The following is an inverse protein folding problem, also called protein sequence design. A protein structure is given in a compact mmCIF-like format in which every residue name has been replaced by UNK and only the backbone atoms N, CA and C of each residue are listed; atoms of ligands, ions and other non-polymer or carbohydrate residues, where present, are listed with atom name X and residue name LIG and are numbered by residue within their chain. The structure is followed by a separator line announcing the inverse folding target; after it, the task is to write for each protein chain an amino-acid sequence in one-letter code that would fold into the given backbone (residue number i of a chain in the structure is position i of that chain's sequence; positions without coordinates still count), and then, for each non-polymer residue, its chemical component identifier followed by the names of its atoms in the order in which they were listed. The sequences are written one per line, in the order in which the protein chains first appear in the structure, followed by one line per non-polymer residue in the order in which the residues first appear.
data_IF_441483892937
#
_entry.id   IF_441483892937
#
_cell.length_a   1.000
_cell.length_b   1.000
_cell.length_c   1.000
_cell.angle_alpha   90.00
_cell.angle_beta   90.00
_cell.angle_gamma   90.00
#
_symmetry.space_group_name_H-M   'P 1'
#
loop_
_entity.id
_entity.type
_entity.pdbx_description
1 polymer ?
#
# COMPACT_ATOMS: atom_id res chain seq x y z
N UNK A 1 -1.72 20.80 -4.23
CA UNK A 1 -2.63 20.55 -2.72
C UNK A 1 -4.38 20.52 -3.48
N UNK A 2 -4.54 19.73 -2.38
CA UNK A 2 -6.72 19.67 -2.85
C UNK A 2 -7.31 19.72 -1.84
N UNK A 3 -7.62 20.57 -1.44
CA UNK A 3 -9.36 20.44 -0.30
C UNK A 3 -9.56 19.68 -0.66
N UNK A 4 -10.42 18.52 0.69
CA UNK A 4 -10.96 17.65 0.86
C UNK A 4 -12.25 17.62 1.98
N UNK A 5 -13.16 17.29 1.34
CA UNK A 5 -14.42 16.87 3.13
C UNK A 5 -14.02 15.57 3.08
N UNK A 6 -14.90 14.80 4.42
CA UNK A 6 -15.23 13.49 4.42
C UNK A 6 -16.48 13.41 4.08
N UNK A 7 -16.57 12.19 3.64
CA UNK A 7 -17.54 11.71 3.76
C UNK A 7 -17.77 10.23 4.14
N UNK A 8 -16.96 9.51 5.15
CA UNK A 8 -17.06 8.55 5.69
C UNK A 8 -15.74 8.15 6.43
N UNK A 9 -15.54 8.08 7.80
CA UNK A 9 -14.59 7.42 8.10
C UNK A 9 -15.11 6.08 9.15
N UNK A 10 -14.22 5.40 8.76
CA UNK A 10 -15.48 3.65 9.72
C UNK A 10 -13.84 2.97 9.82
N UNK A 11 -14.56 2.31 11.21
CA UNK A 11 -13.30 1.64 11.52
C UNK A 11 -13.93 0.28 10.87
N UNK A 12 -13.21 -0.57 9.67
CA UNK A 12 -13.21 -1.86 9.34
C UNK A 12 -12.35 -3.15 9.83
N UNK A 13 -11.59 -2.75 10.57
CA UNK A 13 -10.67 -4.15 11.58
C UNK A 13 -10.13 -3.28 12.94
N UNK A 14 -9.35 -4.15 13.73
CA UNK A 14 -8.78 -3.30 15.06
C UNK A 14 -7.74 -2.74 14.57
N UNK A 15 -7.88 -1.06 14.74
CA UNK A 15 -7.12 -0.60 14.90
C UNK A 15 -6.74 -0.16 13.32
N UNK A 16 -7.56 -0.35 12.67
CA UNK A 16 -7.72 0.12 11.31
C UNK A 16 -8.86 0.72 10.56
N UNK A 17 -8.67 1.97 9.61
CA UNK A 17 -10.02 2.65 9.75
C UNK A 17 -10.09 2.84 7.55
N UNK A 18 -11.42 3.20 7.44
CA UNK A 18 -11.40 3.40 6.49
C UNK A 18 -12.04 4.93 6.58
N UNK A 19 -11.25 5.40 5.32
CA UNK A 19 -11.99 7.06 5.08
C UNK A 19 -11.80 7.42 3.66
N UNK A 20 -12.84 7.66 3.56
CA UNK A 20 -13.59 8.65 2.28
C UNK A 20 -13.57 9.42 2.18
N UNK A 21 -12.94 9.63 1.22
CA UNK A 21 -13.40 11.52 0.73
C UNK A 21 -13.27 12.28 -0.12
N UNK A 22 -13.86 13.48 -0.78
CA UNK A 22 -14.50 13.97 -1.86
C UNK A 22 -13.12 14.87 -2.08
N UNK A 23 -12.78 14.76 -3.13
CA UNK A 23 -11.50 15.22 -3.72
C UNK A 23 -11.71 14.72 -5.38
N UNK A 24 -12.18 15.75 -6.25
CA UNK A 24 -12.70 14.99 -7.35
C UNK A 24 -11.37 15.33 -8.68
N UNK A 25 -10.61 16.00 -8.39
CA UNK A 25 -9.45 16.64 -9.01
C UNK A 25 -8.03 15.39 -8.56
N UNK A 26 -7.99 14.94 -7.32
CA UNK A 26 -7.20 14.08 -6.99
C UNK A 26 -7.51 12.54 -7.54
N UNK A 27 -8.78 12.15 -7.48
CA UNK A 27 -9.32 11.27 -7.67
C UNK A 27 -8.87 10.65 -9.41
N UNK A 28 -9.49 11.77 -9.99
CA UNK A 28 -9.08 11.37 -11.35
C UNK A 28 -7.27 11.44 -11.88
N UNK A 29 -6.48 11.70 -11.01
CA UNK A 29 -5.19 11.78 -11.35
C UNK A 29 -4.08 10.61 -10.26
N UNK A 30 -4.99 10.15 -9.64
CA UNK A 30 -3.78 9.15 -8.71
C UNK A 30 -3.62 7.93 -9.92
N UNK A 31 -2.89 7.08 -9.53
CA UNK A 31 -2.22 5.94 -10.02
C UNK A 31 -2.19 5.16 -8.89
N UNK A 32 -2.52 3.17 -8.88
CA UNK A 32 -1.88 2.66 -7.96
C UNK A 32 -0.54 2.16 -7.73
N UNK A 33 -0.05 2.42 -6.38
CA UNK A 33 0.90 2.78 -5.77
C UNK A 33 1.80 4.03 -5.46
N UNK A 34 1.07 5.08 -5.72
CA UNK A 34 0.97 6.53 -5.42
C UNK A 34 0.31 6.56 -3.76
N UNK A 35 0.84 7.81 -3.02
CA UNK A 35 0.25 8.33 -1.56
C UNK A 35 -0.46 9.56 -2.28
N UNK A 36 -1.00 9.97 -0.87
CA UNK A 36 -1.28 11.56 -0.30
C UNK A 36 -0.88 11.50 0.87
N UNK A 37 -0.56 13.01 0.89
CA UNK A 37 -0.10 13.34 2.54
C UNK A 37 -1.31 14.45 3.06
N UNK A 38 -1.71 13.67 4.00
CA UNK A 38 -2.97 14.37 4.32
C UNK A 38 -2.53 15.85 5.67
N UNK A 39 -3.43 16.45 5.97
CA UNK A 39 -3.49 17.46 6.76
C UNK A 39 -4.40 17.12 7.96
N UNK A 40 -3.72 16.75 9.13
CA UNK A 40 -5.12 16.32 10.34
C UNK A 40 -5.16 17.37 10.77
N UNK A 41 -6.61 17.83 11.08
CA UNK A 41 -7.15 19.03 11.35
C UNK A 41 -7.10 19.34 12.80
N UNK A 42 -7.33 20.29 13.46
CA UNK A 42 -7.76 20.65 14.90
C UNK A 42 -6.44 20.87 15.84
N UNK A 43 -5.31 20.26 15.47
CA UNK A 43 -4.27 20.70 16.52
C UNK A 43 -3.26 21.27 15.62
N UNK A 44 -2.24 23.15 15.95
CA UNK A 44 -1.70 23.59 15.53
C UNK A 44 -0.15 22.94 15.99
N UNK A 45 0.22 21.85 16.71
CA UNK A 45 1.06 21.43 17.16
C UNK A 45 1.31 20.38 16.26
N UNK A 46 0.38 19.92 15.61
CA UNK A 46 0.59 18.52 14.45
C UNK A 46 1.44 19.17 12.90
N UNK A 47 2.34 19.55 13.33
CA UNK A 47 3.39 20.37 12.00
C UNK A 47 3.63 19.06 10.56
N UNK A 48 3.26 17.97 10.55
CA UNK A 48 3.79 17.36 9.71
C UNK A 48 2.86 16.65 8.95
N UNK A 49 2.18 16.53 7.98
CA UNK A 49 1.44 15.56 7.19
C UNK A 49 1.55 14.19 7.85
N UNK A 50 0.30 13.31 7.44
CA UNK A 50 0.73 11.95 7.71
C UNK A 50 0.17 11.39 6.12
N UNK A 51 1.57 10.87 5.33
CA UNK A 51 1.57 10.26 4.11
C UNK A 51 0.71 8.46 4.55
N UNK A 52 -0.40 8.80 3.43
CA UNK A 52 -1.19 7.27 3.46
C UNK A 52 -1.11 6.82 1.80
N UNK A 53 -1.00 5.52 1.40
CA UNK A 53 -1.59 4.85 0.13
C UNK A 53 -3.05 4.77 0.64
N UNK A 54 -3.33 4.83 -1.42
CA UNK A 54 -5.10 4.74 -1.21
C UNK A 54 -5.35 3.28 -1.72
N UNK A 55 -6.49 2.88 -1.38
CA UNK A 55 -7.03 1.53 -1.72
C UNK A 55 -7.62 1.73 -3.08
N UNK A 56 -8.65 2.82 -2.67
CA UNK A 56 -9.69 3.15 -4.34
C UNK A 56 -9.32 4.49 -4.93
N UNK A 57 -9.40 5.18 -5.75
CA UNK A 57 -9.57 5.95 -6.51
C UNK A 57 -11.00 6.14 -7.65
N UNK A 58 -11.98 6.75 -7.22
CA UNK A 58 -13.39 6.31 -8.43
C UNK A 58 -13.57 8.43 -8.69
N UNK A 59 -12.92 8.19 -10.16
CA UNK A 59 -13.17 9.63 -10.78
C UNK A 59 -14.60 9.93 -11.05
N UNK A 60 -15.51 8.98 -10.93
CA UNK A 60 -16.83 9.47 -11.74
C UNK A 60 -17.07 10.07 -10.00
N UNK A 61 -17.44 9.40 -9.52
CA UNK A 61 -17.32 9.89 -7.78
C UNK A 61 -16.87 11.47 -7.33
N UNK A 62 -15.72 11.16 -7.66
CA UNK A 62 -14.94 12.01 -7.46
C UNK A 62 -14.21 11.93 -5.83
N UNK A 63 -14.08 11.04 -5.27
CA UNK A 63 -13.96 10.05 -3.78
C UNK A 63 -12.58 9.37 -4.38
N UNK A 64 -12.06 9.50 -3.37
CA UNK A 64 -10.37 8.83 -2.67
C UNK A 64 -10.88 8.15 -1.42
N UNK A 65 -10.75 6.39 -1.37
CA UNK A 65 -10.43 5.77 -0.36
C UNK A 65 -9.58 5.20 0.23
N UNK A 66 -9.04 5.39 1.82
CA UNK A 66 -7.70 5.26 2.53
C UNK A 66 -7.68 4.56 3.40
N UNK A 67 -7.67 3.36 3.27
CA UNK A 67 -7.19 2.63 4.77
C UNK A 67 -6.09 2.68 5.21
N UNK A 68 -6.08 3.08 6.84
CA UNK A 68 -4.62 3.29 7.54
C UNK A 68 -5.03 2.69 8.46
N UNK A 69 -3.87 2.54 9.58
CA UNK A 69 -4.29 2.20 11.02
C UNK A 69 -3.68 3.64 11.68
N UNK A 70 -4.06 3.26 12.98
CA UNK A 70 -3.83 3.88 14.18
C UNK A 70 -3.10 3.69 14.86
N UNK A 71 -1.57 4.34 14.68
CA UNK A 71 -0.04 4.49 15.36
C UNK A 71 0.52 4.86 15.91
N UNK A 72 -0.58 6.23 15.80
CA UNK A 72 0.00 7.81 16.56
C UNK A 72 -0.69 8.39 17.06
N UNK A 73 -0.39 9.81 17.04
CA UNK A 73 -1.70 11.06 17.65
C UNK A 73 -2.45 11.39 17.11
N UNK A 74 -1.42 11.60 15.24
CA UNK A 74 -2.13 12.22 13.92
C UNK A 74 -3.10 10.92 13.38
N UNK A 75 -2.73 9.53 13.22
CA UNK A 75 -3.89 8.75 12.89
C UNK A 75 -5.38 8.46 13.95
N UNK A 76 -4.55 8.87 14.85
CA UNK A 76 -5.85 8.87 16.20
C UNK A 76 -7.01 9.94 15.93
N UNK A 77 -6.31 11.41 15.68
CA UNK A 77 -6.71 12.23 15.33
C UNK A 77 -7.96 12.41 14.05
N UNK A 78 -7.16 11.41 13.11
CA UNK A 78 -7.68 10.99 11.86
C UNK A 78 -8.92 10.28 12.01
N UNK A 79 -8.85 9.19 12.88
CA UNK A 79 -9.92 8.62 12.83
C UNK A 79 -11.38 9.20 13.61
N UNK A 80 -10.98 10.19 14.12
CA UNK A 80 -12.12 10.84 15.14
C UNK A 80 -12.87 12.07 13.99
N UNK A 81 -12.53 12.29 12.42
CA UNK A 81 -13.09 12.83 11.46
C UNK A 81 -14.22 12.26 11.62
N UNK A 82 -15.12 13.20 11.39
CA UNK A 82 -16.61 13.12 11.36
C UNK A 82 -16.49 13.42 9.66
N UNK A 83 -18.13 12.79 9.01
CA UNK A 83 -18.43 12.88 7.77
C UNK A 83 -18.93 14.82 7.55
N UNK A 84 -18.61 15.68 6.56
CA UNK A 84 -18.47 16.72 6.55
C UNK A 84 -17.76 17.85 6.89
N UNK A 85 -16.09 16.62 8.12
CA UNK A 85 -15.28 17.78 8.24
C UNK A 85 -14.19 17.83 6.92
N UNK A 86 -13.34 19.03 7.05
CA UNK A 86 -12.65 19.90 6.00
C UNK A 86 -10.98 19.85 6.39
N UNK A 87 -10.74 19.50 5.77
CA UNK A 87 -9.45 19.90 5.59
C UNK A 87 -8.69 19.28 3.87
N UNK A 88 -7.03 19.41 4.18
CA UNK A 88 -6.44 19.18 2.43
C UNK A 88 -5.48 18.50 2.93
N UNK A 89 -4.41 17.82 1.52
CA UNK A 89 -3.66 17.13 1.34
C UNK A 89 -2.78 17.82 0.02
N UNK A 90 -1.66 17.17 0.12
CA UNK A 90 -0.16 16.90 -1.15
C UNK A 90 -0.61 15.69 -1.48
N UNK A 91 -0.98 15.88 -2.99
CA UNK A 91 -1.35 14.51 -3.96
C UNK A 91 -1.21 15.13 -5.19
N UNK A 92 -1.07 14.03 -6.21
CA UNK A 92 -0.56 12.73 -6.01
C UNK A 92 1.18 12.34 -5.51
N UNK A 93 1.38 12.14 -4.58
CA UNK A 93 2.92 11.73 -4.54
C UNK A 93 3.61 10.58 -4.55
N UNK A 94 4.61 10.50 -5.63
CA UNK A 94 5.91 9.75 -5.86
C UNK A 94 5.00 8.91 -6.96
N UNK A 95 6.01 7.85 -7.18
CA UNK A 95 5.62 6.89 -8.42
C UNK A 95 5.11 5.96 -7.83
N UNK A 96 4.16 4.90 -8.79
CA UNK A 96 2.97 3.97 -8.92
C UNK A 96 3.94 2.81 -9.25
N UNK A 97 3.49 1.86 -9.03
CA UNK A 97 3.76 0.39 -9.72
C UNK A 97 3.98 0.81 -11.12
N UNK A 98 5.19 -0.30 -11.57
CA UNK A 98 5.60 0.03 -13.18
C UNK A 98 5.54 -1.89 -13.26
N UNK A 99 4.58 -2.31 -13.70
CA UNK A 99 4.09 -3.33 -14.17
C UNK A 99 4.81 -4.07 -15.72
N UNK A 100 5.79 -4.88 -15.33
CA UNK A 100 6.39 -5.14 -17.43
C UNK A 100 5.28 -5.31 -17.93
N UNK A 101 5.16 -4.97 -19.47
CA UNK A 101 4.20 -5.29 -20.53
C UNK A 101 3.95 -6.23 -20.68
N UNK A 102 3.49 -7.20 -21.09
CA UNK A 102 2.92 -8.47 -21.41
C UNK A 102 2.83 -9.62 -20.17
N UNK A 103 2.83 -8.73 -18.81
CA UNK A 103 2.62 -9.40 -17.52
C UNK A 103 1.39 -10.59 -17.95
N UNK A 104 1.57 -11.91 -17.29
CA UNK A 104 0.34 -12.48 -17.82
C UNK A 104 -0.06 -13.60 -16.33
N UNK A 105 1.09 -13.53 -14.99
CA UNK A 105 0.46 -13.96 -14.23
C UNK A 105 1.43 -13.20 -12.98
N UNK A 106 0.51 -12.42 -11.43
CA UNK A 106 1.56 -11.72 -11.17
C UNK A 106 1.38 -12.75 -9.60
N UNK A 107 2.35 -12.20 -8.69
CA UNK A 107 2.19 -12.60 -7.16
C UNK A 107 2.21 -11.74 -6.09
N UNK A 108 1.60 -10.89 -5.55
CA UNK A 108 0.78 -9.87 -4.56
C UNK A 108 1.33 -10.39 -3.28
N UNK A 109 2.28 -9.72 -2.90
CA UNK A 109 2.25 -10.18 -1.42
C UNK A 109 1.99 -9.34 -0.39
N UNK A 110 1.17 -8.83 0.86
CA UNK A 110 1.12 -7.71 1.47
C UNK A 110 1.10 -8.21 3.08
N UNK A 111 1.54 -7.10 3.72
CA UNK A 111 1.66 -7.26 5.60
C UNK A 111 0.88 -6.41 5.78
N UNK A 112 -0.51 -6.97 6.64
CA UNK A 112 -1.29 -5.59 7.68
C UNK A 112 -1.63 -4.51 6.83
N UNK A 113 -1.06 -3.01 7.13
CA UNK A 113 -1.94 -2.35 6.77
C UNK A 113 -0.92 -1.97 5.05
N UNK A 114 -0.27 -2.58 4.62
CA UNK A 114 0.82 -2.84 3.58
C UNK A 114 -0.68 -3.40 2.22
N UNK A 115 -1.77 -4.23 2.82
CA UNK A 115 -3.25 -4.14 1.70
C UNK A 115 -3.46 -2.71 0.67
N UNK A 116 -3.78 -1.94 1.33
CA UNK A 116 -4.13 -0.86 0.30
C UNK A 116 -3.40 -0.59 -0.93
N UNK A 117 -2.31 -0.42 -0.85
CA UNK A 117 -1.63 -0.22 -2.43
C UNK A 117 -1.46 -1.13 -3.34
N UNK A 118 -1.48 -2.69 -2.53
CA UNK A 118 -1.41 -3.89 -3.18
C UNK A 118 -2.67 -4.17 -3.94
N UNK A 119 -3.31 -4.47 -2.78
CA UNK A 119 -5.20 -4.30 -3.29
C UNK A 119 -5.51 -3.38 -4.96
N UNK A 120 -5.03 -2.16 -4.57
CA UNK A 120 -5.43 -0.93 -5.83
C UNK A 120 -4.42 -1.87 -7.07
N UNK A 121 -3.98 -2.44 -6.94
CA UNK A 121 -2.91 -2.97 -7.94
C UNK A 121 -3.64 -4.21 -8.71
N UNK A 122 -4.03 -4.73 -7.58
CA UNK A 122 -4.35 -6.15 -8.00
C UNK A 122 -5.84 -6.03 -9.02
N UNK A 123 -6.95 -4.90 -8.51
CA UNK A 123 -7.75 -4.30 -9.42
C UNK A 123 -7.32 -3.90 -10.89
N UNK A 124 -6.03 -3.18 -10.77
CA UNK A 124 -5.54 -2.42 -12.19
C UNK A 124 -5.09 -4.12 -12.52
N UNK A 125 -4.28 -4.92 -12.24
CA UNK A 125 -4.16 -6.31 -12.82
C UNK A 125 -4.98 -7.42 -13.29
N UNK A 126 -6.31 -7.66 -12.60
CA UNK A 126 -7.38 -8.23 -12.89
C UNK A 126 -8.17 -7.32 -14.60
N UNK A 127 -8.43 -6.45 -14.45
CA UNK A 127 -8.80 -5.33 -15.10
C UNK A 127 -8.09 -5.65 -16.86
N UNK A 128 -6.26 -5.62 -16.77
CA UNK A 128 -6.01 -6.11 -17.97
C UNK A 128 -5.88 -7.23 -18.37
N UNK A 129 -6.62 -8.46 -17.23
CA UNK A 129 -6.73 -10.26 -17.70
C UNK A 129 -5.27 -10.88 -17.37
N UNK A 130 -4.73 -10.29 -15.74
CA UNK A 130 -3.57 -10.66 -15.69
C UNK A 130 -3.77 -12.05 -14.69
N UNK A 131 -3.46 -12.78 -14.43
CA UNK A 131 -3.75 -14.05 -13.37
C UNK A 131 -3.11 -13.38 -12.14
N UNK A 132 -3.80 -13.23 -10.75
CA UNK A 132 -3.20 -13.16 -9.32
C UNK A 132 -3.24 -13.73 -8.66
N UNK A 133 -2.40 -14.23 -8.10
CA UNK A 133 -2.26 -14.98 -6.45
C UNK A 133 -1.52 -13.93 -5.95
N UNK A 134 -2.17 -14.29 -4.57
CA UNK A 134 -2.31 -13.14 -3.08
C UNK A 134 -1.87 -13.97 -2.08
N UNK A 135 -0.79 -13.32 -1.39
CA UNK A 135 -0.32 -13.89 0.06
C UNK A 135 -0.63 -12.64 1.15
N UNK A 136 -1.23 -13.22 2.19
CA UNK A 136 -1.94 -11.69 2.67
C UNK A 136 -1.38 -12.30 4.24
N UNK A 137 -0.21 -11.36 5.24
CA UNK A 137 0.23 -12.13 6.35
C UNK A 137 -0.65 -10.86 7.63
N UNK A 138 -0.92 -11.25 8.45
CA UNK A 138 -1.55 -10.60 9.46
C UNK A 138 -0.98 -10.80 11.36
N UNK A 139 -0.78 -10.17 11.98
CA UNK A 139 -0.77 -10.69 13.25
C UNK A 139 -2.17 -11.47 13.87
N UNK A 140 -3.33 -10.90 13.60
CA UNK A 140 -4.19 -12.07 13.90
C UNK A 140 -4.94 -11.50 13.01
N UNK A 141 -6.26 -12.70 13.52
CA UNK A 141 -7.97 -12.33 12.44
C UNK A 141 -8.33 -10.98 13.11
N UNK A 142 -8.37 -10.40 13.97
CA UNK A 142 -8.95 -9.19 13.80
C UNK A 142 -8.36 -8.14 13.15
N UNK A 143 -7.46 -8.01 12.53
CA UNK A 143 -6.74 -7.14 12.40
C UNK A 143 -6.68 -7.37 10.32
N UNK A 144 -7.38 -8.08 10.44
CA UNK A 144 -7.23 -8.94 8.75
C UNK A 144 -8.22 -7.60 7.98
N UNK A 145 -7.88 -7.43 6.46
CA UNK A 145 -8.31 -6.62 5.66
C UNK A 145 -8.00 -6.83 4.44
N UNK A 146 -8.74 -6.88 3.52
CA UNK A 146 -8.69 -6.71 2.30
C UNK A 146 -8.46 -8.83 1.42
N UNK A 147 -9.16 -9.10 2.35
CA UNK A 147 -9.04 -10.90 2.15
C UNK A 147 -10.34 -10.75 0.82
N UNK A 148 -11.67 -10.10 1.59
CA UNK A 148 -12.88 -10.75 0.28
C UNK A 148 -12.95 -9.74 -0.39
N UNK A 149 -12.46 -9.00 -0.56
CA UNK A 149 -11.89 -8.01 -1.65
C UNK A 149 -10.71 -8.61 -3.02
N UNK A 150 -10.31 -8.93 -2.28
CA UNK A 150 -9.04 -9.74 -3.10
C UNK A 150 -9.80 -10.84 -3.78
N UNK A 151 -10.78 -11.73 -3.13
CA UNK A 151 -11.66 -12.86 -3.45
C UNK A 151 -12.50 -12.83 -4.36
N UNK A 152 -13.15 -11.07 -4.62
CA UNK A 152 -14.47 -10.77 -5.01
C UNK A 152 -13.62 -10.16 -6.54
N UNK A 153 -12.60 -9.89 -6.81
CA UNK A 153 -11.33 -9.53 -7.55
C UNK A 153 -11.22 -10.70 -8.75
N UNK A 154 -11.46 -11.92 -7.72
CA UNK A 154 -10.89 -13.59 -8.82
C UNK A 154 -9.85 -13.52 -8.37
N UNK A 155 -8.84 -13.16 -7.35
CA UNK A 155 -7.41 -13.58 -6.96
C UNK A 155 -7.85 -14.96 -6.22
N UNK A 156 -6.51 -16.07 -6.36
CA UNK A 156 -6.57 -16.58 -5.20
C UNK A 156 -5.50 -16.39 -4.44
N UNK A 157 -6.02 -16.88 -3.00
CA UNK A 157 -5.48 -15.87 -1.67
C UNK A 157 -5.44 -16.44 -0.82
N UNK A 158 -4.24 -16.61 -0.49
CA UNK A 158 -3.43 -17.48 0.34
C UNK A 158 -3.20 -16.66 1.92
N UNK A 159 -4.20 -16.66 2.91
CA UNK A 159 -4.24 -15.84 4.20
C UNK A 159 -3.54 -16.56 5.36
N UNK A 160 -1.68 -15.62 5.92
CA UNK A 160 -1.29 -16.31 7.02
C UNK A 160 -1.74 -15.56 8.12
N UNK A 161 -1.77 -15.80 9.59
CA UNK A 161 -1.26 -15.23 10.99
C UNK A 161 -0.80 -15.55 11.77
N UNK A 162 -0.06 -14.81 12.62
CA UNK A 162 1.19 -15.01 13.22
C UNK A 162 0.55 -16.06 14.42
N UNK A 163 -0.65 -15.74 14.80
CA UNK A 163 -1.22 -16.58 15.81
C UNK A 163 -1.90 -18.01 15.49
N UNK A 164 -2.50 -18.01 14.38
CA UNK A 164 -3.30 -19.40 13.38
C UNK A 164 -4.52 -19.01 13.50
N UNK A 165 -4.88 -17.78 13.81
CA UNK A 165 -6.34 -17.47 14.09
C UNK A 165 -7.28 -16.93 12.70
N UNK A 166 -6.61 -17.02 11.91
CA UNK A 166 -7.46 -17.29 10.65
C UNK A 166 -5.90 -16.99 9.61
N UNK A 167 -6.83 -18.62 8.45
CA UNK A 167 -5.83 -18.95 7.82
C UNK A 167 -4.68 -19.87 7.99
N UNK A 168 -3.50 -20.05 7.18
CA UNK A 168 -2.60 -21.23 7.56
C UNK A 168 -1.57 -19.91 8.99
N UNK A 169 -1.26 -21.00 9.98
CA UNK A 169 -0.37 -20.35 11.18
C UNK A 169 1.26 -20.11 10.48
N UNK A 170 1.55 -18.67 10.58
CA UNK A 170 2.88 -18.28 10.55
C UNK A 170 3.03 -17.16 9.70
N UNK A 171 4.15 -17.11 8.88
CA UNK A 171 4.27 -16.19 7.85
C UNK A 171 3.36 -16.19 6.42
N UNK A 172 2.98 -15.14 5.72
CA UNK A 172 2.42 -15.16 4.29
C UNK A 172 3.87 -14.91 3.64
N UNK A 173 5.11 -15.31 3.90
CA UNK A 173 6.69 -15.45 2.92
C UNK A 173 6.94 -16.62 3.00
N UNK A 174 6.42 -17.17 3.36
CA UNK A 174 6.41 -19.28 3.13
C UNK A 174 5.53 -19.71 1.91
N UNK A 175 4.23 -19.10 1.89
CA UNK A 175 3.22 -19.71 0.84
C UNK A 175 3.80 -18.86 -0.40
N UNK A 176 4.55 -17.61 -0.38
CA UNK A 176 4.84 -16.92 -1.55
C UNK A 176 6.00 -17.39 -1.87
N UNK A 177 6.50 -18.09 -1.47
CA UNK A 177 8.30 -18.33 -1.14
C UNK A 177 8.22 -20.26 -2.00
N UNK A 178 7.18 -20.89 -2.21
CA UNK A 178 6.24 -21.94 -2.17
C UNK A 178 5.62 -22.21 -3.76
N UNK A 179 5.44 -20.91 -4.09
CA UNK A 179 4.24 -20.40 -4.83
C UNK A 179 5.61 -19.86 -6.20
N UNK A 180 6.44 -18.92 -5.31
CA UNK A 180 7.74 -18.69 -6.57
C UNK A 180 8.73 -19.71 -6.94
N UNK A 181 8.94 -20.90 -5.90
CA UNK A 181 9.18 -22.16 -6.35
C UNK A 181 8.73 -22.78 -7.36
N UNK A 182 7.75 -22.96 -7.48
CA UNK A 182 6.68 -23.14 -8.33
C UNK A 182 6.81 -22.97 -9.87
N UNK A 183 7.24 -21.59 -9.52
CA UNK A 183 7.59 -21.03 -11.08
C UNK A 183 6.50 -19.93 -11.69
N UNK A 184 6.78 -19.95 -12.81
CA UNK A 184 5.42 -18.69 -13.59
C UNK A 184 5.13 -17.72 -13.38
N UNK A 185 6.14 -16.83 -12.43
CA UNK A 185 5.23 -15.45 -12.25
C UNK A 185 6.38 -14.65 -13.00
N UNK A 186 5.64 -13.69 -14.19
CA UNK A 186 6.30 -12.56 -14.42
C UNK A 186 6.61 -11.52 -13.43
N UNK A 187 6.19 -11.06 -12.46
CA UNK A 187 5.82 -9.89 -11.74
C UNK A 187 5.54 -10.19 -10.25
N UNK A 188 6.16 -9.73 -9.67
CA UNK A 188 6.28 -9.76 -7.98
C UNK A 188 5.79 -8.41 -7.29
N UNK A 189 5.27 -8.15 -6.13
CA UNK A 189 4.68 -6.54 -5.67
C UNK A 189 4.38 -7.13 -4.73
N UNK A 190 5.40 -6.41 -3.79
CA UNK A 190 5.32 -6.58 -1.94
C UNK A 190 5.16 -4.95 -1.18
N UNK A 191 4.79 -5.14 -0.20
CA UNK A 191 4.24 -3.80 0.47
C UNK A 191 3.56 -4.65 1.82
N UNK A 192 4.28 -3.36 3.33
CA UNK A 192 4.63 -4.19 4.15
C UNK A 192 5.71 -4.46 5.16
N UNK A 193 5.76 -5.09 6.16
CA UNK A 193 7.25 -5.05 7.53
C UNK A 193 8.03 -5.48 6.31
N UNK A 194 9.27 -4.86 6.38
CA UNK A 194 10.90 -4.60 5.81
C UNK A 194 11.30 -6.17 5.31
N UNK A 195 11.26 -6.67 6.69
CA UNK A 195 12.12 -7.64 6.67
C UNK A 195 10.95 -9.35 5.73
N UNK A 196 9.74 -8.44 5.82
CA UNK A 196 8.56 -9.11 4.96
C UNK A 196 9.00 -9.09 3.26
N UNK A 197 9.20 -7.97 3.11
CA UNK A 197 9.63 -7.47 1.53
C UNK A 197 10.87 -7.57 1.55
N UNK A 198 11.80 -8.00 1.84
CA UNK A 198 13.26 -8.20 1.80
C UNK A 198 13.56 -9.87 1.52
N UNK A 199 12.17 -10.36 2.57
CA UNK A 199 12.29 -12.17 2.22
C UNK A 199 11.92 -12.28 0.72
N UNK A 200 10.43 -11.83 0.24
CA UNK A 200 10.13 -12.00 -1.00
C UNK A 200 10.75 -11.20 -2.19
N UNK A 201 11.37 -10.48 -2.18
CA UNK A 201 12.32 -9.98 -2.95
C UNK A 201 13.05 -10.82 -3.18
N UNK A 202 13.93 -11.60 -2.04
CA UNK A 202 15.35 -12.56 -2.28
C UNK A 202 14.40 -13.80 -3.09
N UNK A 203 13.32 -13.96 -2.70
CA UNK A 203 12.63 -15.28 -3.27
C UNK A 203 11.91 -14.82 -4.43
N UNK A 204 11.91 -13.86 -5.31
CA UNK A 204 11.74 -13.68 -6.65
C UNK A 204 12.88 -13.67 -7.11
N UNK A 205 14.03 -13.30 -6.69
CA UNK A 205 15.14 -12.98 -7.62
C UNK A 205 15.71 -14.31 -7.57
N UNK A 206 15.61 -15.13 -6.84
CA UNK A 206 15.88 -16.84 -7.10
C UNK A 206 14.86 -17.53 -8.23
N UNK A 207 13.72 -16.83 -8.03
CA UNK A 207 12.47 -17.59 -9.11
C UNK A 207 12.87 -16.70 -10.51
N UNK A 208 13.64 -15.99 -10.88
CA UNK A 208 13.75 -15.10 -12.02
C UNK A 208 12.71 -14.05 -12.29
N UNK A 209 11.74 -13.68 -11.05
CA UNK A 209 10.66 -12.66 -11.53
C UNK A 209 11.17 -11.43 -11.17
N UNK A 210 10.51 -10.18 -12.11
CA UNK A 210 10.56 -9.22 -11.80
C UNK A 210 9.47 -8.72 -10.09
N UNK A 211 10.44 -7.73 -9.14
CA UNK A 211 9.45 -7.89 -8.36
C UNK A 211 10.11 -6.13 -7.89
N UNK A 212 8.67 -5.46 -7.64
CA UNK A 212 8.60 -4.51 -7.02
C UNK A 212 8.47 -4.30 -5.57
N UNK A 213 8.82 -3.05 -4.96
CA UNK A 213 8.52 -2.85 -3.39
C UNK A 213 7.78 -1.86 -3.16
N UNK A 214 6.85 -1.16 -2.06
CA UNK A 214 6.29 -0.49 -1.65
C UNK A 214 7.16 -0.11 -0.57
N UNK A 215 7.90 0.78 -0.34
CA UNK A 215 8.63 1.28 1.32
C UNK A 215 8.05 2.03 1.88
N UNK A 216 7.53 1.92 3.28
CA UNK A 216 7.66 2.89 4.18
C UNK A 216 8.44 3.64 4.98
N UNK A 217 9.08 5.41 4.56
CA UNK A 217 9.63 6.21 4.98
C UNK A 217 9.10 7.34 5.76
N UNK A 218 9.64 7.67 6.79
CA UNK A 218 9.16 9.27 7.99
C UNK A 218 9.28 10.03 6.50
N UNK A 219 8.13 10.82 6.58
CA UNK A 219 7.95 12.10 5.80
C UNK A 219 7.79 13.67 6.27
N UNK A 220 8.26 14.35 5.99
CA UNK A 220 8.27 15.72 6.58
C UNK A 220 7.42 16.89 5.21
N UNK A 221 8.04 16.88 4.24
CA UNK A 221 7.89 17.62 3.01
C UNK A 221 6.95 16.93 2.01
N UNK A 222 7.08 15.87 2.17
CA UNK A 222 6.57 14.98 0.89
C UNK A 222 6.17 15.29 -0.36
N UNK A 223 7.42 16.43 -1.05
CA UNK A 223 7.19 16.79 -2.05
C UNK A 223 8.67 16.97 -2.62
N UNK A 224 9.93 16.44 -1.68
CA UNK A 224 11.59 16.60 -2.64
C UNK A 224 12.44 17.42 -1.57
N UNK A 225 11.80 18.31 -1.01
CA UNK A 225 12.63 19.56 -0.25
C UNK A 225 13.77 19.01 0.46
N UNK A 226 13.32 18.25 1.78
CA UNK A 226 13.71 17.84 2.54
C UNK A 226 14.75 16.50 2.96
N UNK A 227 14.76 15.77 1.86
CA UNK A 227 15.46 14.24 1.70
C UNK A 227 15.28 13.57 3.18
N UNK A 228 14.11 13.54 3.84
CA UNK A 228 13.85 13.13 5.59
C UNK A 228 13.69 11.40 4.75
N UNK A 229 12.64 11.45 3.32
CA UNK A 229 12.20 9.79 3.68
C UNK A 229 13.56 9.33 2.27
N UNK A 230 14.72 9.40 2.67
CA UNK A 230 15.62 8.88 1.51
C UNK A 230 15.81 7.23 1.56
N UNK A 231 15.43 6.63 0.86
CA UNK A 231 15.81 5.20 0.18
C UNK A 231 17.22 4.96 -0.42
N UNK A 232 18.23 4.27 0.41
CA UNK A 232 19.19 3.63 -0.01
C UNK A 232 18.88 2.78 -1.27
N UNK A 233 19.47 3.16 -2.85
CA UNK A 233 19.76 2.72 -3.40
C UNK A 233 21.19 2.24 -4.10
N UNK A 234 21.29 1.19 -4.89
CA UNK A 234 22.60 1.27 -5.42
C UNK A 234 22.94 2.65 -6.99
N UNK A 235 21.89 3.38 -6.78
CA UNK A 235 21.95 4.29 -7.69
C UNK A 235 22.47 5.23 -6.76
N UNK A 236 22.83 5.33 -5.40
CA UNK A 236 22.25 6.25 -4.63
C UNK A 236 21.05 6.50 -3.90
N UNK A 237 21.19 7.58 -2.84
CA UNK A 237 19.97 7.86 -2.23
C UNK A 237 18.82 8.43 -2.96
N UNK A 238 17.66 7.55 -2.62
CA UNK A 238 16.75 8.33 -3.56
C UNK A 238 15.63 8.59 -2.64
N UNK A 239 14.99 10.20 -2.87
CA UNK A 239 13.86 10.22 -2.12
C UNK A 239 12.54 9.49 -2.20
N UNK A 240 11.41 8.69 -1.48
CA UNK A 240 10.62 8.14 -1.72
C UNK A 240 9.65 9.02 -1.51
N UNK A 241 9.61 9.80 -1.36
CA UNK A 241 8.15 10.65 -1.80
C UNK A 241 8.52 11.00 -3.06
N UNK A 242 9.60 11.14 -4.24
CA UNK A 242 9.56 11.27 -5.25
C UNK A 242 9.70 10.34 -6.61
N UNK A 243 10.49 9.55 -5.73
CA UNK A 243 11.27 8.40 -6.72
C UNK A 243 10.50 6.97 -6.41
N UNK A 244 9.82 6.86 -5.20
CA UNK A 244 8.91 6.38 -4.61
C UNK A 244 7.49 6.61 -4.58
N UNK A 245 6.90 5.91 -3.38
CA UNK A 245 7.18 4.54 -2.47
C UNK A 245 7.59 3.29 -2.70
N UNK A 246 7.29 3.03 -4.45
CA UNK A 246 7.44 2.19 -5.58
C UNK A 246 8.78 1.79 -6.04
N UNK A 247 9.74 1.02 -5.49
CA UNK A 247 11.42 0.88 -6.51
C UNK A 247 11.00 -0.83 -6.59
N UNK A 248 11.70 -0.96 -7.61
CA UNK A 248 12.44 -1.95 -8.21
C UNK A 248 13.49 -2.65 -7.24
N UNK A 249 13.11 -4.02 -6.81
CA UNK A 249 13.28 -4.55 -5.52
C UNK A 249 14.52 -4.92 -5.30
N UNK A 250 15.64 -5.37 -7.04
CA UNK A 250 17.05 -5.21 -6.98
C UNK A 250 17.64 -3.92 -6.87
N UNK A 251 17.20 -3.27 -6.61
CA UNK A 251 18.30 -1.95 -6.59
C UNK A 251 18.04 -1.02 -4.78
N UNK A 252 17.11 -1.83 -4.39
CA UNK A 252 17.56 -1.84 -2.60
C UNK A 252 18.58 -2.35 -1.81
N UNK A 253 19.17 -1.40 -1.37
CA UNK A 253 20.23 -1.90 -0.33
C UNK A 253 19.63 -1.94 0.96
N UNK A 254 18.73 -1.06 1.66
CA UNK A 254 18.22 -1.26 2.98
C UNK A 254 16.72 -0.86 2.89
N UNK A 255 16.29 -2.09 3.13
CA UNK A 255 14.91 -2.11 3.21
C UNK A 255 13.61 -1.44 4.95
#
# INVERSE_FOLDING_TARGET
MHDFEVVSNQKIADGIFSLVISAPKLASALKPGQFVNIAVPGDASSLLRVPLSFYRADAQAGTVELWYAVVGDDTRRLSQLAPGSKSNLLGPGGRGWLVPEGTRKALLVAGGIGVPPVLCLAGKLVEQGVDVDVCLGFGTASKAVGVDEFRALGATVNVCTDDGTLGTHGFCTDPAAELLGEGGYDYVASCGPAVMMKKVAAAAAEAGAYCEVSLERMMSCGFGACNTCNVETVDGMKGACMCGPVFDASKVVVF
#
